data_IF_312861139831
#
_entry.id   IF_312861139831
#
_cell.length_a   1.000
_cell.length_b   1.000
_cell.length_c   1.000
_cell.angle_alpha   90.00
_cell.angle_beta   90.00
_cell.angle_gamma   90.00
#
_symmetry.space_group_name_H-M   'P 1'
#
loop_
_entity.id
_entity.type
_entity.pdbx_description
1 polymer ?
#
# COMPACT_ATOMS: atom_id res chain seq x y z
N UNK A 1 14.21 -13.67 14.89
CA UNK A 1 14.10 -12.54 15.42
C UNK A 1 12.53 -12.04 15.73
N UNK A 2 12.01 -11.99 16.60
CA UNK A 2 10.71 -11.19 16.89
C UNK A 2 10.84 -9.94 16.87
N UNK A 3 10.40 -8.53 16.87
CA UNK A 3 10.24 -7.70 17.74
C UNK A 3 8.71 -7.15 18.09
N UNK A 4 8.10 -6.30 19.49
CA UNK A 4 7.49 -6.19 19.71
C UNK A 4 7.24 -4.55 19.66
N UNK A 5 6.64 -3.69 19.62
CA UNK A 5 6.22 -1.96 19.74
C UNK A 5 5.02 -1.80 20.74
N UNK A 6 5.26 -1.22 21.48
CA UNK A 6 4.66 -0.58 22.29
C UNK A 6 3.99 1.03 22.62
N UNK A 7 3.18 1.51 21.64
CA UNK A 7 2.62 2.79 21.66
C UNK A 7 1.17 3.72 22.62
N UNK A 8 1.61 4.68 22.58
CA UNK A 8 0.31 5.63 23.60
C UNK A 8 -0.10 6.43 22.23
N UNK A 9 -1.52 6.51 22.24
CA UNK A 9 -2.28 7.23 21.75
C UNK A 9 -3.31 8.30 22.31
N UNK A 10 -4.00 9.18 21.94
CA UNK A 10 -5.04 10.02 22.06
C UNK A 10 -6.19 9.41 22.15
N UNK A 11 -7.32 9.35 22.88
CA UNK A 11 -8.49 8.21 21.96
C UNK A 11 -9.03 9.25 21.29
N UNK A 12 -9.73 8.30 20.26
CA UNK A 12 -9.89 9.12 18.95
C UNK A 12 -8.61 9.28 17.51
N UNK A 13 -7.55 9.12 18.08
CA UNK A 13 -6.53 9.57 16.92
C UNK A 13 -5.76 8.33 16.26
N UNK A 14 -6.22 6.94 16.84
CA UNK A 14 -5.97 5.47 16.54
C UNK A 14 -6.59 5.28 15.01
N UNK A 15 -6.04 5.28 14.05
CA UNK A 15 -6.42 4.87 12.66
C UNK A 15 -6.70 3.45 13.01
N UNK A 16 -7.78 2.80 12.32
CA UNK A 16 -7.95 0.99 12.27
C UNK A 16 -8.26 0.58 10.54
N UNK A 17 -7.83 -0.41 10.64
CA UNK A 17 -8.23 -1.04 9.16
C UNK A 17 -9.39 -1.42 8.45
N UNK A 18 -10.22 -1.01 9.76
CA UNK A 18 -12.04 -0.96 9.59
C UNK A 18 -12.88 0.04 10.10
N UNK A 19 -11.65 2.04 9.18
CA UNK A 19 -12.45 2.71 9.00
C UNK A 19 -12.80 3.57 7.97
N UNK A 20 -12.74 2.39 6.83
CA UNK A 20 -13.28 2.88 5.64
C UNK A 20 -14.70 2.97 5.41
N UNK A 21 -14.63 3.62 4.65
CA UNK A 21 -16.20 4.98 4.71
C UNK A 21 -16.99 4.89 2.98
N UNK A 22 -18.26 4.92 2.71
CA UNK A 22 -18.68 5.03 1.54
C UNK A 22 -17.93 6.51 1.00
N UNK A 23 -17.13 6.38 -0.31
CA UNK A 23 -16.90 7.69 -1.32
C UNK A 23 -15.39 8.01 -0.46
N UNK A 24 -14.90 7.40 0.25
CA UNK A 24 -13.42 7.14 0.79
C UNK A 24 -12.40 7.02 -1.06
N UNK A 25 -11.69 7.44 -0.92
CA UNK A 25 -10.72 7.18 -2.05
C UNK A 25 -9.26 6.45 -1.75
N UNK A 26 -8.84 5.41 -2.15
CA UNK A 26 -7.84 4.71 -1.68
C UNK A 26 -6.51 5.35 -2.15
N UNK A 27 -5.64 5.28 -1.47
CA UNK A 27 -4.12 5.75 -1.57
C UNK A 27 -3.01 4.54 -1.48
N UNK A 28 -2.39 4.19 -2.48
CA UNK A 28 -1.05 3.06 -2.09
C UNK A 28 0.05 4.13 -2.34
N UNK A 29 1.36 3.67 -1.03
CA UNK A 29 2.26 4.32 -1.18
C UNK A 29 3.30 3.93 -2.04
N UNK A 30 2.97 3.02 -2.78
CA UNK A 30 4.15 2.64 -3.76
C UNK A 30 3.57 1.88 -4.52
N UNK A 31 4.70 1.25 -5.58
CA UNK A 31 4.57 0.05 -6.61
C UNK A 31 4.47 -1.19 -5.88
N UNK A 32 4.05 -2.24 -6.24
CA UNK A 32 3.22 -3.32 -5.43
C UNK A 32 3.87 -4.42 -6.26
N UNK A 33 4.08 -5.58 -5.10
CA UNK A 33 4.87 -7.08 -5.88
C UNK A 33 6.21 -7.12 -5.73
N UNK A 34 6.93 -5.58 -5.38
CA UNK A 34 8.79 -5.51 -6.36
C UNK A 34 9.09 -6.46 -4.37
N UNK A 35 8.58 -6.33 -3.39
CA UNK A 35 9.69 -6.89 -2.22
C UNK A 35 9.50 -8.88 -2.65
N UNK A 36 8.36 -9.01 -2.87
CA UNK A 36 7.71 -10.53 -2.91
C UNK A 36 8.44 -11.21 -3.91
N UNK A 37 8.34 -10.70 -5.26
CA UNK A 37 9.00 -11.22 -6.43
C UNK A 37 10.43 -11.19 -6.39
N UNK A 38 11.09 -9.82 -5.77
CA UNK A 38 12.28 -10.27 -5.28
C UNK A 38 12.79 -11.77 -4.46
N UNK A 39 12.13 -11.68 -3.73
CA UNK A 39 12.08 -12.49 -2.21
C UNK A 39 11.96 -14.14 -3.20
N UNK A 40 11.24 -13.75 -3.63
CA UNK A 40 10.94 -15.66 -4.59
C UNK A 40 12.31 -15.88 -5.68
N UNK A 41 11.96 -14.71 -6.46
CA UNK A 41 13.07 -14.78 -7.56
C UNK A 41 14.56 -15.25 -6.68
N UNK A 42 14.96 -14.87 -6.02
CA UNK A 42 16.08 -15.41 -4.95
C UNK A 42 16.08 -16.73 -4.55
N UNK A 43 15.07 -16.84 -3.77
CA UNK A 43 14.80 -18.49 -3.40
C UNK A 43 14.89 -19.22 -4.27
N UNK A 44 14.14 -19.20 -5.34
CA UNK A 44 14.02 -20.07 -6.96
C UNK A 44 15.22 -20.30 -7.20
N UNK A 45 16.23 -19.26 -7.40
CA UNK A 45 17.35 -19.55 -8.00
C UNK A 45 17.13 -19.19 -9.21
N UNK A 46 16.35 -18.36 -9.42
CA UNK A 46 16.25 -17.67 -10.93
C UNK A 46 17.51 -16.48 -10.77
N UNK A 47 18.50 -16.60 -11.47
CA UNK A 47 19.64 -15.85 -11.67
C UNK A 47 19.13 -14.74 -12.19
N UNK A 48 17.86 -13.93 -11.86
CA UNK A 48 17.40 -12.75 -13.06
C UNK A 48 18.50 -11.83 -12.46
N UNK A 49 19.06 -10.98 -13.47
CA UNK A 49 19.83 -9.89 -13.50
C UNK A 49 18.70 -8.72 -13.83
N UNK A 50 17.68 -8.62 -12.67
CA UNK A 50 17.01 -7.96 -12.79
C UNK A 50 17.18 -6.44 -11.58
N UNK A 51 16.94 -5.53 -11.93
CA UNK A 51 17.25 -4.14 -11.00
C UNK A 51 16.42 -4.42 -9.77
N UNK A 52 15.58 -5.00 -9.81
CA UNK A 52 14.58 -5.49 -8.99
C UNK A 52 14.82 -5.35 -7.33
N UNK A 53 14.76 -3.78 -7.03
CA UNK A 53 15.23 -3.42 -5.59
C UNK A 53 13.95 -4.29 -4.35
N UNK A 54 14.38 -4.00 -3.64
CA UNK A 54 13.29 -4.68 -1.77
C UNK A 54 13.50 -3.02 -1.43
N UNK A 55 12.07 -2.40 -2.33
CA UNK A 55 11.70 -0.83 -1.50
C UNK A 55 11.60 -1.00 -0.18
N UNK A 56 12.38 -1.26 0.80
CA UNK A 56 11.69 -1.74 2.67
C UNK A 56 11.75 0.00 3.33
N UNK A 57 10.75 0.76 3.46
CA UNK A 57 11.47 1.86 3.87
C UNK A 57 10.63 1.98 5.39
N UNK A 58 11.70 3.03 5.75
CA UNK A 58 10.02 3.76 7.46
C UNK A 58 9.02 4.25 6.77
N UNK A 59 8.50 4.39 7.20
CA UNK A 59 6.79 4.75 6.81
C UNK A 59 6.29 5.52 7.77
N UNK A 60 6.90 6.22 8.60
CA UNK A 60 6.55 7.01 9.90
C UNK A 60 6.42 8.40 8.92
N UNK A 61 7.64 9.14 8.32
CA UNK A 61 7.14 10.26 7.82
C UNK A 61 6.23 10.20 6.95
N UNK A 62 6.03 9.68 5.84
CA UNK A 62 4.58 9.59 5.02
C UNK A 62 3.55 9.38 5.64
N UNK A 63 2.99 8.19 7.00
CA UNK A 63 2.00 8.34 7.81
C UNK A 63 1.50 9.67 8.60
N UNK A 64 2.88 9.94 8.72
CA UNK A 64 2.94 11.49 10.19
C UNK A 64 1.89 13.01 8.94
N UNK A 65 2.71 12.58 7.66
CA UNK A 65 2.22 14.06 6.38
C UNK A 65 0.74 13.44 6.15
N UNK A 66 0.15 12.28 5.94
CA UNK A 66 -1.45 12.22 5.88
C UNK A 66 -1.78 12.34 7.05
N UNK A 67 -1.86 12.03 7.89
CA UNK A 67 -2.56 12.07 9.14
C UNK A 67 -2.53 13.96 9.82
N UNK A 68 -1.50 14.50 9.45
CA UNK A 68 -1.45 16.32 9.64
C UNK A 68 -2.44 17.07 8.53
N UNK A 69 -2.66 15.87 7.82
CA UNK A 69 -3.71 16.81 6.69
C UNK A 69 -5.20 16.64 6.92
N UNK A 70 -5.23 15.51 7.89
CA UNK A 70 -6.75 14.71 8.31
C UNK A 70 -7.11 14.03 7.47
N UNK A 71 -8.43 13.29 7.71
CA UNK A 71 -9.13 13.16 6.56
C UNK A 71 -8.66 11.28 6.63
N UNK A 72 -7.72 10.71 6.56
CA UNK A 72 -7.50 9.40 6.66
C UNK A 72 -8.25 8.67 7.61
N UNK A 73 -8.98 7.42 7.39
CA UNK A 73 -10.05 6.86 7.41
C UNK A 73 -9.97 5.96 8.39
N UNK A 74 -8.96 5.16 7.35
CA UNK A 74 -8.47 3.37 7.16
C UNK A 74 -7.11 3.54 6.85
N UNK A 75 -5.80 2.46 7.71
CA UNK A 75 -5.16 2.30 6.87
C UNK A 75 -5.07 0.76 7.33
N UNK A 76 -3.89 0.25 6.57
CA UNK A 76 -3.34 -1.21 6.80
C UNK A 76 -2.15 -1.54 5.52
N UNK A 77 -1.39 -2.52 6.29
CA UNK A 77 -0.36 -2.68 5.52
C UNK A 77 -0.86 -3.82 4.86
N UNK A 78 0.13 -3.59 3.46
CA UNK A 78 -0.46 -5.56 2.71
C UNK A 78 1.02 -6.03 2.91
N UNK A 79 1.19 -6.56 3.80
CA UNK A 79 2.07 -7.74 3.54
C UNK A 79 2.00 -9.07 3.64
N UNK A 80 0.81 -9.23 4.52
CA UNK A 80 0.17 -10.96 4.32
C UNK A 80 -1.12 -10.91 3.29
N UNK A 81 -0.31 -11.46 2.35
CA UNK A 81 -1.34 -12.10 0.83
C UNK A 81 -2.03 -10.76 0.15
N UNK A 82 -0.61 -10.07 0.23
CA UNK A 82 -0.47 -8.55 -1.06
C UNK A 82 -1.76 -7.71 -0.34
N UNK A 83 -1.83 -6.88 -1.39
CA UNK A 83 -2.88 -5.74 -1.69
C UNK A 83 -4.03 -6.49 -1.84
N UNK A 84 -4.54 -7.32 -2.20
CA UNK A 84 -6.09 -8.11 -2.55
C UNK A 84 -6.51 -8.24 -0.94
N UNK A 85 -5.20 -8.84 -0.32
CA UNK A 85 -5.98 -9.14 1.41
C UNK A 85 -6.12 -8.33 1.95
N UNK A 86 -5.42 -7.18 1.53
CA UNK A 86 -5.45 -6.27 2.68
C UNK A 86 -6.60 -4.99 2.42
N UNK A 87 -7.01 -4.97 1.22
CA UNK A 87 -8.27 -4.44 0.70
C UNK A 87 -9.54 -5.80 0.88
N UNK A 88 -9.20 -6.64 0.84
CA UNK A 88 -10.72 -7.43 1.24
C UNK A 88 -10.84 -7.66 2.40
N UNK A 89 -9.53 -7.51 3.56
CA UNK A 89 -9.95 -7.15 4.62
C UNK A 89 -10.22 -6.00 5.47
N UNK A 90 -9.94 -4.78 4.86
CA UNK A 90 -10.41 -3.57 5.26
C UNK A 90 -11.50 -3.30 4.83
N UNK A 91 -12.13 -3.63 3.63
CA UNK A 91 -13.71 -3.54 3.03
C UNK A 91 -14.62 -4.36 4.02
N UNK A 92 -14.26 -6.06 4.14
CA UNK A 92 -14.99 -6.41 4.95
C UNK A 92 -15.21 -6.30 6.38
N UNK A 93 -14.27 -5.57 7.45
CA UNK A 93 -14.58 -5.16 8.57
C UNK A 93 -15.22 -3.80 8.64
N UNK A 94 -15.01 -3.09 7.75
CA UNK A 94 -15.79 -1.94 7.29
C UNK A 94 -17.73 -1.84 6.94
N UNK A 95 -17.64 -2.99 6.18
CA UNK A 95 -18.90 -3.46 6.10
C UNK A 95 -19.37 -2.97 4.42
N UNK A 96 -18.38 -2.15 3.83
CA UNK A 96 -18.21 -1.97 2.62
C UNK A 96 -17.83 -2.32 1.13
N UNK A 97 -18.14 -2.05 0.06
CA UNK A 97 -17.73 -2.49 -1.22
C UNK A 97 -16.50 -1.85 -1.45
N UNK A 98 -15.51 -2.33 -2.29
CA UNK A 98 -14.40 -1.08 -3.01
C UNK A 98 -14.18 -1.69 -4.20
N UNK A 99 -14.34 -0.54 -5.16
CA UNK A 99 -13.87 -0.92 -6.65
C UNK A 99 -12.59 -0.27 -6.37
N UNK A 100 -12.03 -1.02 -7.40
CA UNK A 100 -10.38 -0.29 -8.22
C UNK A 100 -10.02 -0.90 -9.34
N UNK A 101 -9.96 0.66 -9.90
CA UNK A 101 -9.30 0.02 -11.66
C UNK A 101 -7.82 -0.24 -11.41
N UNK A 102 -7.38 -1.40 -11.94
CA UNK A 102 -6.52 -2.56 -11.77
C UNK A 102 -5.51 -2.15 -12.47
N UNK A 103 -6.05 -0.94 -14.10
CA UNK A 103 -4.62 -0.20 -14.66
C UNK A 103 -4.09 1.20 -13.84
N UNK A 104 -4.78 1.49 -12.75
CA UNK A 104 -4.35 2.59 -11.96
C UNK A 104 -3.43 1.97 -11.06
N UNK A 105 -2.94 0.56 -10.38
CA UNK A 105 -2.49 0.31 -9.30
C UNK A 105 -0.85 0.28 -10.12
N UNK A 106 -0.05 0.76 -9.43
CA UNK A 106 0.97 1.03 -9.91
C UNK A 106 2.00 -0.64 -9.53
N UNK A 107 2.47 -1.33 -10.29
CA UNK A 107 2.91 -2.42 -10.97
C UNK A 107 4.14 -2.24 -11.87
N UNK A 108 5.40 -2.58 -11.28
CA UNK A 108 6.56 -2.15 -12.72
C UNK A 108 6.52 -3.46 -13.47
N UNK A 109 6.82 -2.85 -14.94
CA UNK A 109 6.96 -4.21 -15.24
C UNK A 109 7.64 -5.33 -15.10
N UNK A 110 8.85 -5.27 -14.86
CA UNK A 110 9.74 -6.01 -13.94
C UNK A 110 8.76 -7.40 -13.00
N UNK A 111 7.93 -6.81 -12.51
CA UNK A 111 7.43 -7.52 -11.46
C UNK A 111 6.20 -7.99 -12.62
N UNK A 112 5.60 -7.97 -13.08
CA UNK A 112 4.31 -8.34 -14.45
C UNK A 112 5.04 -9.42 -14.86
N UNK A 113 6.52 -9.13 -15.98
CA UNK A 113 7.05 -10.21 -16.74
C UNK A 113 7.36 -11.19 -15.35
N UNK A 114 7.91 -11.13 -14.34
CA UNK A 114 8.21 -12.31 -13.16
C UNK A 114 7.02 -13.28 -12.69
N UNK A 115 6.02 -12.20 -12.62
CA UNK A 115 4.51 -12.73 -12.40
C UNK A 115 3.82 -14.02 -13.65
N UNK A 116 3.92 -13.01 -14.89
CA UNK A 116 3.74 -14.07 -16.21
C UNK A 116 4.57 -15.26 -15.52
N UNK A 117 5.52 -15.16 -15.41
CA UNK A 117 6.33 -16.77 -15.44
C UNK A 117 6.09 -17.46 -14.62
N UNK A 118 6.38 -17.25 -13.40
CA UNK A 118 5.74 -17.48 -12.28
C UNK A 118 4.18 -18.44 -11.88
N UNK A 119 3.22 -17.62 -12.64
CA UNK A 119 2.33 -17.57 -13.00
C UNK A 119 1.42 -16.97 -11.92
N UNK A 120 2.05 -16.30 -11.06
CA UNK A 120 1.47 -15.62 -9.31
C UNK A 120 0.84 -14.50 -9.66
N UNK A 121 -0.45 -14.06 -9.45
CA UNK A 121 -0.85 -12.51 -9.70
C UNK A 121 0.39 -11.34 -8.43
N UNK A 122 0.61 -10.16 -9.10
CA UNK A 122 1.18 -9.24 -8.16
C UNK A 122 0.38 -8.74 -6.98
N UNK A 123 -0.57 -8.92 -6.80
CA UNK A 123 -1.97 -8.28 -6.33
C UNK A 123 -2.21 -8.90 -4.58
N UNK A 124 -1.47 -10.48 -5.03
CA UNK A 124 -1.22 -11.35 -3.51
C UNK A 124 -0.21 -11.23 -3.03
N UNK A 125 0.97 -11.08 -3.53
CA UNK A 125 2.23 -11.04 -3.35
C UNK A 125 2.78 -10.22 -2.42
N UNK A 126 3.48 -10.35 -1.22
CA UNK A 126 3.52 -9.75 0.10
C UNK A 126 4.35 -8.72 0.02
N UNK A 127 4.42 -7.45 0.06
CA UNK A 127 4.57 -5.92 0.01
C UNK A 127 5.41 -5.65 1.78
N UNK A 128 6.51 -5.16 1.61
CA UNK A 128 7.26 -4.25 2.56
C UNK A 128 7.52 -2.87 2.78
N UNK A 129 7.56 -2.35 3.60
CA UNK A 129 7.32 -0.66 3.49
C UNK A 129 6.69 0.03 2.34
N UNK A 130 5.09 -0.31 2.77
CA UNK A 130 4.03 0.18 1.93
C UNK A 130 2.97 0.37 2.84
N UNK A 131 2.14 1.08 2.54
CA UNK A 131 0.77 1.55 3.38
C UNK A 131 -0.28 1.47 2.46
N UNK A 132 -1.78 0.86 2.58
CA UNK A 132 -2.80 1.25 2.09
C UNK A 132 -4.00 2.02 3.15
N UNK A 133 -3.79 3.11 2.67
CA UNK A 133 -5.10 4.45 3.17
C UNK A 133 -6.46 4.40 2.17
N UNK A 134 -7.72 4.29 3.67
CA UNK A 134 -8.66 4.73 2.74
C UNK A 134 -8.30 6.09 3.64
N UNK A 135 -9.31 7.46 2.11
CA UNK A 135 -8.71 8.40 2.73
C UNK A 135 -10.46 9.55 2.01
N UNK A 136 -10.78 10.04 2.83
CA UNK A 136 -12.08 11.27 2.58
C UNK A 136 -11.40 12.03 0.83
N UNK A 137 -12.46 11.80 0.36
CA UNK A 137 -12.26 12.13 -1.32
C UNK A 137 -11.72 13.33 -1.11
N UNK A 138 -12.42 14.72 -0.57
CA UNK A 138 -12.15 16.23 -0.44
C UNK A 138 -10.63 16.43 0.10
N UNK A 139 -9.69 15.22 0.49
CA UNK A 139 -8.76 15.51 1.17
C UNK A 139 -7.39 14.72 0.29
N UNK A 140 -7.94 13.68 -0.50
CA UNK A 140 -7.16 12.66 -1.37
C UNK A 140 -6.03 13.70 -1.91
N UNK A 141 -6.16 14.48 -2.45
CA UNK A 141 -5.48 15.27 -3.04
C UNK A 141 -4.39 15.92 -2.44
N UNK A 142 -4.62 16.69 -1.22
CA UNK A 142 -3.99 17.37 -0.43
C UNK A 142 -2.47 16.21 0.32
N UNK A 143 -3.74 14.73 0.87
CA UNK A 143 -2.69 14.05 1.68
C UNK A 143 -1.73 13.28 0.14
N UNK A 144 -2.06 13.43 -0.92
CA UNK A 144 -1.08 13.13 -1.78
C UNK A 144 -0.19 13.62 -2.02
N UNK A 145 -0.26 14.56 -2.18
CA UNK A 145 0.76 16.21 -2.32
C UNK A 145 1.90 16.26 -1.26
N UNK A 146 1.18 16.32 -0.07
CA UNK A 146 1.78 15.93 1.32
C UNK A 146 3.27 15.02 1.19
N UNK A 147 2.07 13.72 0.91
CA UNK A 147 3.22 12.28 0.99
C UNK A 147 4.13 11.76 -0.48
N UNK A 148 3.91 12.79 -1.15
CA UNK A 148 4.89 12.79 -2.65
C UNK A 148 5.92 13.66 -1.82
N UNK A 149 5.70 14.44 -0.97
CA UNK A 149 7.01 15.53 -0.74
C UNK A 149 7.98 15.10 0.52
N UNK A 150 7.70 13.76 1.08
CA UNK A 150 8.48 12.74 1.90
C UNK A 150 9.65 11.89 0.85
N UNK A 151 11.09 11.65 1.95
CA UNK A 151 11.53 11.27 1.03
C UNK A 151 11.16 9.61 1.69
N UNK A 152 11.10 9.10 0.31
CA UNK A 152 10.47 7.38 -0.22
C UNK A 152 8.96 7.92 -0.60
N UNK A 153 8.10 9.02 -0.72
CA UNK A 153 7.31 9.16 -1.46
C UNK A 153 7.39 9.61 -2.51
N UNK A 154 8.56 9.79 -3.56
CA UNK A 154 8.64 10.07 -5.03
C UNK A 154 7.95 9.82 -6.27
N UNK A 155 7.67 8.22 -5.94
CA UNK A 155 7.34 7.26 -6.33
C UNK A 155 5.45 6.99 -6.31
N UNK A 156 4.56 7.26 -5.72
CA UNK A 156 3.77 7.40 -4.81
C UNK A 156 2.63 7.97 -6.49
N UNK A 157 1.75 6.59 -7.06
CA UNK A 157 1.03 6.97 -8.03
C UNK A 157 0.06 7.77 -7.75
N UNK A 158 -1.20 8.57 -8.43
CA UNK A 158 -2.46 8.88 -8.61
C UNK A 158 -3.14 7.85 -8.68
N UNK A 159 -4.06 7.21 -7.54
CA UNK A 159 -5.60 6.38 -8.25
C UNK A 159 -6.59 7.11 -8.46
N UNK A 160 -6.37 8.18 -8.96
CA UNK A 160 -7.83 8.66 -9.75
C UNK A 160 -8.61 8.17 -9.98
N UNK A 161 -9.82 8.06 -9.14
CA UNK A 161 -11.52 7.78 -9.69
C UNK A 161 -11.80 8.20 -9.88
N UNK A 162 -12.10 9.11 -10.62
CA UNK A 162 -13.01 9.94 -11.10
C UNK A 162 -13.85 9.28 -12.03
N UNK A 163 -15.27 8.53 -11.36
CA UNK A 163 -16.36 8.69 -11.95
C UNK A 163 -17.51 7.80 -10.86
#
# INVERSE_FOLDING_TARGET
MVTTGIGIAKKGEVVRDSGLEVGDKIIVTGSLGDHGMRLMSFREGFGFDTDLKSYVAPMWNIIKSALEIGGVTAMKDPTRGGFANAINEMASKAGVGVVLEQEAIPIREEVHAVSEMLGIDPFEVANEGKVVMGVKADKAEAILEAIKGEKYGENIPYLDHSD
#
